data_IF_038957402806
#
_entry.id   IF_038957402806
#
_cell.length_a   1.000
_cell.length_b   1.000
_cell.length_c   1.000
_cell.angle_alpha   90.00
_cell.angle_beta   90.00
_cell.angle_gamma   90.00
#
_symmetry.space_group_name_H-M   'P 1'
#
loop_
_entity.id
_entity.type
_entity.pdbx_description
1 polymer ?
#
# COMPACT_ATOMS: atom_id res chain seq x y z
N UNK A 1 -13.95 -48.95 45.09
CA UNK A 1 -14.24 -47.85 43.80
C UNK A 1 -15.37 -48.15 43.43
N UNK A 2 -15.91 -49.45 43.39
CA UNK A 2 -17.16 -49.42 42.18
C UNK A 2 -18.46 -48.75 43.36
N UNK A 3 -18.32 -49.14 45.18
CA UNK A 3 -19.31 -49.19 45.32
C UNK A 3 -19.58 -47.31 45.55
N UNK A 4 -17.77 -46.94 45.88
CA UNK A 4 -17.84 -45.26 46.13
C UNK A 4 -19.16 -44.59 45.19
N UNK A 5 -18.47 -45.54 43.62
CA UNK A 5 -19.35 -44.71 42.57
C UNK A 5 -20.74 -44.87 42.63
N UNK A 6 -21.22 -46.04 43.21
CA UNK A 6 -22.49 -46.09 43.08
C UNK A 6 -23.20 -45.77 44.17
N UNK A 7 -22.78 -45.46 45.00
CA UNK A 7 -23.27 -44.01 46.54
C UNK A 7 -23.47 -43.08 46.24
N UNK A 8 -22.17 -42.36 45.19
CA UNK A 8 -22.47 -41.10 45.09
C UNK A 8 -23.46 -40.43 44.03
N UNK A 9 -23.48 -41.93 43.22
CA UNK A 9 -24.08 -41.87 41.72
C UNK A 9 -25.86 -41.86 42.45
N UNK A 10 -25.96 -42.54 43.38
CA UNK A 10 -27.40 -42.82 43.79
C UNK A 10 -27.78 -41.58 44.73
N UNK A 11 -26.86 -41.18 45.45
CA UNK A 11 -26.59 -39.22 46.01
C UNK A 11 -26.91 -38.32 44.92
N UNK A 12 -26.52 -38.20 43.85
CA UNK A 12 -26.91 -37.53 42.77
C UNK A 12 -28.20 -37.50 42.70
N UNK A 13 -28.85 -38.63 42.37
CA UNK A 13 -30.47 -39.07 41.65
C UNK A 13 -31.42 -38.16 43.51
N UNK A 14 -30.42 -38.28 44.39
CA UNK A 14 -31.70 -38.15 45.79
C UNK A 14 -31.91 -36.39 45.50
N UNK A 15 -30.47 -35.96 45.55
CA UNK A 15 -31.15 -34.12 45.31
C UNK A 15 -31.15 -33.45 44.15
N UNK A 16 -32.11 -33.99 43.46
CA UNK A 16 -32.47 -33.91 41.99
C UNK A 16 -32.25 -32.44 41.23
N UNK A 17 -32.89 -31.46 42.26
CA UNK A 17 -32.92 -29.90 42.27
C UNK A 17 -31.78 -28.99 42.60
N UNK A 18 -30.77 -29.73 43.82
CA UNK A 18 -29.52 -28.83 43.85
C UNK A 18 -28.59 -28.93 42.58
N UNK A 19 -28.36 -30.89 41.89
CA UNK A 19 -27.49 -31.48 41.01
C UNK A 19 -27.86 -30.46 40.09
N UNK A 20 -29.04 -30.49 39.42
CA UNK A 20 -29.63 -29.58 38.51
C UNK A 20 -29.03 -27.98 38.53
N UNK A 21 -29.10 -27.38 39.57
CA UNK A 21 -29.32 -25.95 39.44
C UNK A 21 -27.35 -25.68 39.53
N UNK A 22 -26.92 -26.73 40.19
CA UNK A 22 -24.86 -27.08 39.78
C UNK A 22 -24.80 -27.50 38.37
N UNK A 23 -25.08 -28.38 37.90
CA UNK A 23 -25.39 -28.87 36.62
C UNK A 23 -25.45 -27.92 35.17
N UNK A 24 -26.52 -27.16 35.42
CA UNK A 24 -26.57 -26.06 34.65
C UNK A 24 -25.73 -24.60 34.71
N UNK A 25 -25.49 -24.22 35.78
CA UNK A 25 -24.64 -23.37 36.01
C UNK A 25 -23.41 -23.81 35.62
N UNK A 26 -22.44 -25.06 35.44
CA UNK A 26 -21.65 -25.61 35.11
C UNK A 26 -21.56 -25.61 33.40
N UNK A 27 -22.64 -26.11 32.68
CA UNK A 27 -22.89 -26.19 31.63
C UNK A 27 -23.29 -24.57 30.97
N UNK A 28 -23.87 -23.89 31.99
CA UNK A 28 -24.24 -22.62 31.15
C UNK A 28 -22.09 -21.87 30.78
N UNK A 29 -21.17 -22.14 32.18
CA UNK A 29 -20.05 -21.39 31.81
C UNK A 29 -19.30 -22.08 31.01
N UNK A 30 -19.50 -23.50 30.60
CA UNK A 30 -18.50 -23.99 29.40
C UNK A 30 -19.30 -23.68 28.24
N UNK A 31 -20.72 -23.50 27.93
CA UNK A 31 -21.23 -23.03 26.47
C UNK A 31 -20.52 -21.59 26.48
N UNK A 32 -21.02 -20.90 27.30
CA UNK A 32 -20.27 -19.61 27.21
C UNK A 32 -19.12 -19.27 26.65
N UNK A 33 -18.11 -20.18 27.16
CA UNK A 33 -16.06 -20.72 27.00
C UNK A 33 -16.24 -21.05 25.36
N UNK A 34 -17.40 -22.18 25.28
CA UNK A 34 -17.06 -22.51 23.75
C UNK A 34 -17.38 -21.75 22.59
N UNK A 35 -18.73 -20.90 23.09
CA UNK A 35 -19.08 -20.20 22.22
C UNK A 35 -18.04 -18.69 22.00
N UNK A 36 -17.49 -18.47 22.91
CA UNK A 36 -16.62 -17.26 22.63
C UNK A 36 -15.09 -17.56 22.06
N UNK A 37 -14.99 -18.62 22.16
CA UNK A 37 -13.60 -19.50 21.65
C UNK A 37 -14.31 -19.75 20.26
N UNK A 38 -15.36 -20.25 19.85
CA UNK A 38 -15.55 -20.44 18.48
C UNK A 38 -16.03 -19.06 17.25
N UNK A 39 -16.35 -18.26 18.15
CA UNK A 39 -16.45 -17.02 17.97
C UNK A 39 -15.80 -16.19 17.57
N UNK A 40 -14.43 -16.11 18.39
CA UNK A 40 -13.44 -15.49 18.23
C UNK A 40 -12.45 -16.41 17.47
N UNK A 41 -12.54 -17.58 17.07
CA UNK A 41 -11.76 -18.69 15.83
C UNK A 41 -12.59 -18.08 14.77
N UNK A 42 -13.59 -18.06 14.64
CA UNK A 42 -14.80 -17.56 13.17
C UNK A 42 -14.37 -16.18 12.53
N UNK A 43 -14.61 -15.56 13.64
CA UNK A 43 -14.32 -13.62 13.00
C UNK A 43 -12.40 -14.09 12.87
N UNK A 44 -11.95 -14.82 13.60
CA UNK A 44 -10.30 -14.95 12.75
C UNK A 44 -9.63 -15.55 11.31
N UNK A 45 -10.77 -16.17 11.23
CA UNK A 45 -10.56 -16.94 10.10
C UNK A 45 -11.63 -16.21 9.46
N UNK A 46 -12.71 -15.58 9.08
CA UNK A 46 -13.31 -14.94 8.23
C UNK A 46 -12.42 -13.61 8.08
N UNK A 47 -12.01 -13.31 8.85
CA UNK A 47 -11.15 -11.68 8.88
C UNK A 47 -9.48 -11.96 8.36
N UNK A 48 -9.21 -13.13 8.63
CA UNK A 48 -7.44 -13.27 7.59
C UNK A 48 -7.98 -14.07 6.57
N UNK A 49 -8.74 -14.92 6.36
CA UNK A 49 -8.68 -15.32 5.17
C UNK A 49 -9.45 -14.58 4.00
N UNK A 50 -10.52 -13.94 4.15
CA UNK A 50 -11.16 -13.03 3.04
C UNK A 50 -10.70 -11.62 3.00
N UNK A 51 -10.22 -11.04 4.04
CA UNK A 51 -9.74 -9.56 3.95
C UNK A 51 -8.23 -9.12 3.62
N UNK A 52 -7.55 -9.95 4.09
CA UNK A 52 -6.42 -10.05 3.87
C UNK A 52 -5.82 -10.14 2.63
N UNK A 53 -6.27 -10.83 2.05
CA UNK A 53 -6.16 -11.62 0.55
C UNK A 53 -6.53 -10.80 -0.42
N UNK A 54 -7.33 -9.57 -0.14
CA UNK A 54 -7.61 -8.62 -1.29
C UNK A 54 -7.73 -7.47 -1.06
N UNK A 55 -7.60 -7.06 0.27
CA UNK A 55 -7.41 -5.58 0.58
C UNK A 55 -6.00 -5.26 1.15
N UNK A 56 -5.63 -5.56 1.34
CA UNK A 56 -3.70 -5.56 1.72
C UNK A 56 -2.65 -6.50 0.92
N UNK A 57 -3.06 -7.84 0.88
CA UNK A 57 -2.48 -8.41 0.42
C UNK A 57 -1.73 -9.59 1.77
N UNK A 58 -0.79 -10.35 1.65
CA UNK A 58 -0.39 -10.74 2.94
C UNK A 58 0.88 -10.13 3.23
N UNK A 59 1.14 -9.25 2.06
CA UNK A 59 2.61 -8.49 2.73
C UNK A 59 2.44 -7.26 1.34
N UNK A 60 2.68 -5.86 2.31
CA UNK A 60 2.60 -4.90 1.81
C UNK A 60 3.61 -4.17 1.60
N UNK A 61 4.38 -3.91 0.54
CA UNK A 61 5.40 -2.61 -0.25
C UNK A 61 4.63 -1.51 0.00
N UNK A 62 4.79 -0.65 1.29
CA UNK A 62 4.59 1.02 0.89
C UNK A 62 5.39 1.73 0.85
N UNK A 63 5.79 3.38 -0.08
CA UNK A 63 6.72 4.00 0.69
C UNK A 63 6.04 5.69 1.10
N UNK A 64 6.88 6.46 1.56
CA UNK A 64 6.90 7.37 1.95
C UNK A 64 7.55 8.50 1.66
N UNK A 65 6.90 9.31 0.75
CA UNK A 65 7.35 10.21 0.22
C UNK A 65 7.69 11.55 1.35
N UNK A 66 8.66 12.11 1.92
CA UNK A 66 8.97 12.97 3.13
C UNK A 66 8.23 12.74 4.26
N UNK A 67 7.69 11.43 4.39
CA UNK A 67 7.06 11.00 5.85
C UNK A 67 5.61 11.02 5.49
N UNK A 68 5.20 11.47 4.88
CA UNK A 68 3.57 11.39 4.47
C UNK A 68 3.14 10.24 3.68
N UNK A 69 2.26 9.59 4.75
CA UNK A 69 1.37 8.13 4.25
C UNK A 69 0.67 8.45 2.85
N UNK A 70 -0.01 9.76 2.76
CA UNK A 70 -0.79 9.70 1.52
C UNK A 70 -0.13 10.07 0.35
N UNK A 71 1.39 10.48 0.56
CA UNK A 71 2.35 9.90 -1.17
C UNK A 71 2.90 9.28 -0.86
N UNK A 72 2.19 8.02 -1.09
CA UNK A 72 2.96 7.06 -1.70
C UNK A 72 3.19 6.93 -3.09
N UNK A 73 4.57 7.29 -3.66
CA UNK A 73 5.33 7.14 -5.13
C UNK A 73 6.27 6.83 -4.94
N UNK A 74 6.84 5.78 -5.35
CA UNK A 74 7.84 4.78 -5.70
C UNK A 74 8.55 4.81 -7.06
N UNK A 75 9.60 6.34 -7.75
CA UNK A 75 9.55 6.85 -8.70
C UNK A 75 10.78 5.48 -9.36
N UNK A 76 11.10 4.14 -9.17
CA UNK A 76 11.82 3.02 -9.44
C UNK A 76 11.01 2.04 -9.71
N UNK A 77 10.63 1.65 -10.57
CA UNK A 77 9.69 0.67 -10.83
C UNK A 77 10.46 -0.63 -10.87
N UNK A 78 11.46 -0.33 -11.88
CA UNK A 78 12.51 -1.49 -11.91
C UNK A 78 13.34 -2.08 -10.76
N UNK A 79 13.43 -1.33 -9.77
CA UNK A 79 14.03 -1.60 -8.57
C UNK A 79 13.04 -2.57 -7.56
N UNK A 80 11.51 -2.44 -7.61
CA UNK A 80 10.77 -2.79 -7.00
C UNK A 80 10.49 -4.31 -7.55
N UNK A 81 10.73 -4.61 -9.16
CA UNK A 81 10.51 -5.78 -10.02
C UNK A 81 11.82 -6.45 -9.87
N UNK A 82 12.91 -5.90 -9.19
CA UNK A 82 13.94 -7.11 -9.30
C UNK A 82 13.72 -7.59 -7.62
N UNK A 83 13.82 -6.71 -6.61
CA UNK A 83 13.58 -7.03 -5.61
C UNK A 83 12.23 -8.09 -5.36
N UNK A 84 11.39 -7.94 -5.97
CA UNK A 84 10.36 -9.07 -6.16
C UNK A 84 11.06 -10.33 -6.64
N UNK A 85 11.34 -10.57 -7.94
CA UNK A 85 12.10 -11.30 -8.56
C UNK A 85 12.85 -11.67 -7.71
N UNK A 86 13.72 -11.76 -6.84
CA UNK A 86 14.45 -12.19 -6.10
C UNK A 86 13.89 -13.00 -4.90
N UNK A 87 12.77 -12.68 -4.68
CA UNK A 87 11.92 -13.26 -3.41
C UNK A 87 11.74 -14.90 -2.97
N UNK A 88 11.53 -15.28 -4.65
CA UNK A 88 11.04 -16.78 -5.05
C UNK A 88 9.85 -17.37 -5.04
N UNK A 89 9.55 -18.33 -5.65
CA UNK A 89 8.51 -18.83 -5.50
C UNK A 89 7.13 -18.63 -4.89
N UNK A 90 6.92 -18.56 -3.53
CA UNK A 90 6.42 -18.18 -2.62
C UNK A 90 4.94 -17.44 -2.60
N UNK A 91 5.85 -16.44 -3.53
CA UNK A 91 4.35 -15.20 -4.68
C UNK A 91 3.91 -15.75 -5.25
N UNK A 92 2.20 -15.80 -5.52
CA UNK A 92 1.57 -16.37 -6.46
C UNK A 92 1.24 -15.23 -6.52
N UNK A 93 0.78 -13.76 -6.28
CA UNK A 93 0.23 -12.70 -7.09
C UNK A 93 1.29 -11.21 -6.93
N UNK A 94 1.44 -10.38 -7.53
CA UNK A 94 2.04 -8.98 -6.90
C UNK A 94 1.39 -7.68 -7.48
N UNK A 95 0.24 -7.30 -7.43
CA UNK A 95 -0.66 -6.43 -7.24
C UNK A 95 -0.01 -4.78 -7.21
N UNK A 96 -0.51 -4.07 -7.81
CA UNK A 96 -0.18 -2.73 -7.68
C UNK A 96 -1.34 -2.09 -6.61
N UNK A 97 -1.49 -1.56 -5.56
CA UNK A 97 -2.48 -1.21 -4.28
C UNK A 97 -2.68 0.45 -4.62
N UNK A 98 -3.83 1.05 -5.79
CA UNK A 98 -3.76 2.21 -5.72
C UNK A 98 -4.67 2.24 -4.79
N UNK A 99 -5.14 3.23 -3.93
CA UNK A 99 -6.73 4.11 -3.33
C UNK A 99 -6.17 5.39 -3.06
N UNK A 100 -7.39 6.17 -3.68
CA UNK A 100 -7.37 7.43 -3.32
C UNK A 100 -8.60 8.50 -2.80
N UNK A 101 -8.00 8.78 -2.05
CA UNK A 101 -9.61 9.29 -1.10
C UNK A 101 -10.21 10.50 -2.33
N UNK A 102 -11.35 10.53 -2.40
CA UNK A 102 -12.11 11.71 -3.32
C UNK A 102 -13.41 12.24 -3.09
N UNK A 103 -14.00 13.12 -3.33
CA UNK A 103 -15.01 13.61 -2.67
C UNK A 103 -16.20 13.41 -4.36
N UNK A 104 -17.44 12.14 -3.93
CA UNK A 104 -18.26 12.16 -5.04
C UNK A 104 -19.03 13.08 -5.04
N UNK A 105 -19.78 13.68 -5.88
CA UNK A 105 -21.13 14.14 -5.81
C UNK A 105 -21.72 13.26 -7.12
N UNK A 106 -22.99 12.93 -6.73
CA UNK A 106 -24.05 11.99 -7.38
C UNK A 106 -25.18 12.86 -7.93
N UNK A 107 -26.16 13.05 -7.93
CA UNK A 107 -27.62 13.66 -8.36
C UNK A 107 -28.04 13.79 -6.80
N UNK A 108 -27.60 15.04 -6.39
CA UNK A 108 -28.01 16.22 -5.95
C UNK A 108 -27.45 16.03 -4.30
N UNK A 109 -26.77 14.87 -4.51
CA UNK A 109 -25.85 14.67 -2.61
C UNK A 109 -24.72 14.68 -3.18
N UNK A 110 -23.69 14.53 -2.04
CA UNK A 110 -22.21 14.42 -2.20
C UNK A 110 -21.65 13.50 -0.96
N UNK A 111 -20.85 12.45 -1.46
CA UNK A 111 -20.47 11.79 -0.35
C UNK A 111 -18.56 11.61 -0.55
N UNK A 112 -18.19 11.02 0.87
CA UNK A 112 -16.48 10.46 0.82
C UNK A 112 -16.10 9.47 0.21
N UNK A 113 -15.75 9.42 -0.84
CA UNK A 113 -15.22 7.98 -2.11
C UNK A 113 -13.77 7.58 -1.58
N UNK A 114 -13.16 6.13 -2.09
CA UNK A 114 -12.02 6.07 -1.93
C UNK A 114 -12.17 5.39 -3.33
N UNK A 115 -11.67 5.68 -4.07
CA UNK A 115 -11.20 5.30 -5.46
C UNK A 115 -10.38 4.13 -5.24
N UNK A 116 -10.39 3.00 -5.82
CA UNK A 116 -9.36 1.39 -5.71
C UNK A 116 -9.48 0.96 -7.26
N UNK A 117 -7.80 1.10 -7.49
CA UNK A 117 -7.41 0.13 -8.55
C UNK A 117 -7.85 -1.38 -8.32
N UNK A 118 -8.40 -1.56 -9.94
CA UNK A 118 -8.69 -3.36 -9.59
C UNK A 118 -7.90 -3.92 -10.82
N UNK A 119 -7.08 -4.44 -10.91
CA UNK A 119 -6.31 -5.25 -12.22
C UNK A 119 -7.36 -6.00 -13.15
N UNK A 120 -7.65 -5.46 -13.99
CA UNK A 120 -8.77 -5.67 -15.10
C UNK A 120 -7.84 -6.39 -16.64
N UNK A 121 -6.30 -6.13 -16.55
CA UNK A 121 -5.66 -6.35 -17.33
C UNK A 121 -5.78 -8.30 -17.91
N UNK A 122 -5.21 -7.83 -19.50
CA UNK A 122 -5.18 -8.97 -20.34
C UNK A 122 -3.86 -10.23 -19.52
N UNK A 123 -3.42 -10.05 -18.45
CA UNK A 123 -2.34 -10.89 -18.19
C UNK A 123 -2.90 -11.73 -16.93
N UNK A 124 -4.18 -11.49 -16.45
CA UNK A 124 -4.50 -12.54 -15.57
C UNK A 124 -5.61 -13.46 -15.96
N UNK A 125 -5.05 -15.05 -15.94
CA UNK A 125 -5.48 -16.14 -15.92
C UNK A 125 -7.19 -16.02 -16.06
N UNK A 126 -7.57 -16.89 -16.93
CA UNK A 126 -9.11 -17.17 -16.77
C UNK A 126 -9.69 -17.75 -15.91
N UNK A 127 -8.91 -18.10 -14.33
CA UNK A 127 -9.49 -18.33 -13.39
C UNK A 127 -9.28 -17.66 -12.48
N UNK A 128 -8.28 -16.54 -12.51
CA UNK A 128 -8.26 -15.05 -11.86
C UNK A 128 -9.19 -14.39 -12.41
N UNK A 129 -9.70 -14.10 -13.45
CA UNK A 129 -10.85 -13.67 -14.25
C UNK A 129 -12.04 -13.86 -13.49
N UNK A 130 -12.23 -15.46 -13.21
CA UNK A 130 -13.33 -15.65 -12.58
C UNK A 130 -13.59 -15.64 -11.00
N UNK A 131 -12.53 -15.52 -11.01
CA UNK A 131 -12.70 -15.49 -9.10
C UNK A 131 -12.96 -14.33 -8.98
N UNK A 132 -11.93 -13.53 -9.42
CA UNK A 132 -12.74 -11.60 -9.52
C UNK A 132 -14.13 -11.11 -9.94
N UNK A 133 -14.64 -11.85 -10.73
CA UNK A 133 -15.69 -11.17 -11.22
C UNK A 133 -16.70 -12.25 -9.88
N UNK A 134 -16.40 -13.18 -9.72
CA UNK A 134 -17.07 -13.82 -8.68
C UNK A 134 -17.55 -13.39 -7.54
N UNK A 135 -16.09 -12.51 -6.97
CA UNK A 135 -16.47 -11.06 -5.75
C UNK A 135 -17.32 -10.33 -5.77
N UNK A 136 -17.78 -10.07 -7.12
CA UNK A 136 -18.24 -8.84 -7.70
C UNK A 136 -19.60 -9.08 -7.93
N UNK A 137 -20.81 -9.86 -7.08
CA UNK A 137 -22.22 -9.47 -7.47
C UNK A 137 -22.63 -8.57 -7.72
N UNK A 138 -22.51 -8.67 -9.21
CA UNK A 138 -23.36 -7.50 -10.08
C UNK A 138 -25.00 -7.73 -9.77
N UNK A 139 -25.42 -6.69 -9.45
CA UNK A 139 -27.18 -6.65 -9.21
C UNK A 139 -27.31 -6.43 -10.78
N UNK A 140 -26.45 -5.16 -11.06
CA UNK A 140 -26.99 -3.95 -12.18
C UNK A 140 -25.45 -3.55 -13.09
N UNK A 141 -25.58 -3.87 -14.38
CA UNK A 141 -24.01 -4.13 -15.60
C UNK A 141 -22.93 -5.12 -15.34
N UNK A 142 -21.74 -5.06 -15.71
CA UNK A 142 -21.49 -5.79 -16.21
C UNK A 142 -19.69 -5.92 -15.26
N UNK A 143 -18.99 -6.56 -14.56
CA UNK A 143 -18.04 -6.65 -14.42
C UNK A 143 -16.91 -6.66 -15.47
N UNK A 144 -17.23 -7.14 -16.50
CA UNK A 144 -16.22 -6.67 -17.52
C UNK A 144 -16.42 -5.69 -18.44
N UNK A 145 -17.03 -4.66 -18.44
CA UNK A 145 -18.27 -3.25 -18.62
C UNK A 145 -16.42 -2.28 -18.06
N UNK A 146 -15.50 -2.53 -16.52
CA UNK A 146 -14.61 -2.37 -16.46
C UNK A 146 -13.64 -2.02 -17.34
N UNK A 147 -13.38 -2.54 -18.50
CA UNK A 147 -12.91 -2.48 -19.50
C UNK A 147 -12.65 -1.34 -20.81
N UNK A 148 -14.48 -1.29 -21.03
CA UNK A 148 -14.74 -0.93 -21.85
C UNK A 148 -14.48 0.85 -21.40
N UNK A 149 -13.64 1.61 -22.10
CA UNK A 149 -13.80 3.04 -21.98
C UNK A 149 -14.03 3.57 -23.11
N UNK A 150 -14.92 3.27 -23.85
CA UNK A 150 -15.94 3.96 -25.03
C UNK A 150 -16.49 5.44 -24.37
N UNK A 151 -17.09 5.38 -22.78
CA UNK A 151 -17.97 6.00 -22.36
C UNK A 151 -17.27 7.16 -21.50
N UNK A 152 -15.79 6.98 -21.14
CA UNK A 152 -15.18 7.45 -20.20
C UNK A 152 -14.73 7.16 -19.16
N UNK A 153 -14.13 6.76 -18.08
CA UNK A 153 -13.58 6.02 -17.18
C UNK A 153 -14.41 5.58 -16.67
N UNK A 154 -14.91 4.10 -16.29
CA UNK A 154 -15.84 3.29 -16.56
C UNK A 154 -15.56 2.57 -14.66
N UNK A 155 -16.66 2.52 -13.71
CA UNK A 155 -16.92 2.64 -12.42
C UNK A 155 -17.92 1.48 -12.06
N UNK A 156 -17.46 0.78 -10.83
CA UNK A 156 -18.05 -0.48 -10.00
C UNK A 156 -18.48 0.64 -8.89
N UNK A 157 -19.99 0.50 -8.16
CA UNK A 157 -20.57 1.23 -7.50
C UNK A 157 -20.86 -0.19 -6.59
N UNK A 158 -21.25 0.37 -4.93
CA UNK A 158 -21.91 -1.02 -4.24
C UNK A 158 -23.10 -0.33 -4.20
N UNK A 159 -24.44 -1.73 -4.50
CA UNK A 159 -25.53 -1.36 -4.17
C UNK A 159 -26.00 -0.25 -2.93
N UNK A 160 -25.11 0.08 -2.29
CA UNK A 160 -25.58 0.96 -0.97
C UNK A 160 -24.93 2.58 -1.24
N UNK A 161 -24.18 2.40 -2.16
CA UNK A 161 -23.54 3.90 -2.42
C UNK A 161 -23.94 4.21 -3.33
N UNK A 162 -24.21 3.49 -4.25
CA UNK A 162 -25.60 3.65 -5.72
C UNK A 162 -26.40 4.60 -4.84
N UNK A 163 -27.28 3.74 -4.50
CA UNK A 163 -28.28 4.45 -3.96
C UNK A 163 -28.57 5.31 -2.99
N UNK A 164 -27.27 5.76 -2.01
CA UNK A 164 -26.62 6.94 -1.13
C UNK A 164 -26.79 8.07 -2.62
N UNK A 165 -25.77 8.40 -3.14
CA UNK A 165 -25.58 9.29 -3.98
C UNK A 165 -26.75 9.27 -5.32
N UNK A 166 -27.82 8.35 -5.25
CA UNK A 166 -28.79 8.80 -6.06
C UNK A 166 -28.42 8.28 -7.57
N UNK A 167 -27.54 7.21 -7.68
CA UNK A 167 -26.84 6.65 -9.39
C UNK A 167 -27.67 5.75 -9.76
N UNK A 168 -27.14 5.30 -10.99
CA UNK A 168 -27.29 4.40 -11.65
C UNK A 168 -26.49 3.54 -12.59
N UNK A 169 -26.64 2.65 -13.11
CA UNK A 169 -25.62 2.34 -14.56
C UNK A 169 -25.87 3.16 -15.87
N UNK A 170 -25.37 4.00 -15.99
CA UNK A 170 -25.19 4.81 -17.22
C UNK A 170 -25.08 6.25 -16.83
N UNK A 171 -25.14 6.62 -15.54
CA UNK A 171 -25.10 7.73 -15.04
C UNK A 171 -23.77 8.49 -14.78
N UNK A 172 -23.21 9.74 -14.91
CA UNK A 172 -22.13 10.03 -14.39
C UNK A 172 -21.73 10.29 -12.93
N UNK A 173 -20.65 10.11 -12.51
CA UNK A 173 -20.42 10.49 -11.18
C UNK A 173 -18.96 11.72 -11.33
N UNK A 174 -19.31 13.00 -10.59
CA UNK A 174 -18.24 13.47 -10.53
C UNK A 174 -17.57 13.36 -9.10
N UNK A 175 -16.08 13.72 -9.33
CA UNK A 175 -15.34 13.15 -8.15
C UNK A 175 -14.07 14.01 -7.96
N UNK A 176 -14.11 15.08 -7.01
CA UNK A 176 -12.81 15.67 -6.55
C UNK A 176 -11.97 15.05 -5.70
N UNK A 177 -10.49 14.84 -5.87
CA UNK A 177 -9.54 14.27 -5.25
C UNK A 177 -7.89 15.34 -4.95
N UNK A 178 -6.61 14.82 -4.88
CA UNK A 178 -5.74 15.55 -4.77
C UNK A 178 -4.80 13.81 -5.56
N UNK A 179 -4.07 14.85 -6.55
CA UNK A 179 -3.35 13.69 -7.05
C UNK A 179 -1.78 13.65 -5.91
N UNK A 180 -1.14 12.75 -6.60
CA UNK A 180 0.29 12.29 -6.29
C UNK A 180 1.30 13.67 -5.76
N UNK A 181 1.23 14.27 -6.96
CA UNK A 181 1.62 16.10 -6.84
C UNK A 181 1.24 16.83 -5.88
N UNK A 182 -0.08 16.28 -4.86
CA UNK A 182 -0.91 17.07 -3.96
C UNK A 182 -1.29 18.23 -4.57
N UNK A 183 -1.44 18.04 -6.16
CA UNK A 183 -2.86 19.02 -6.85
C UNK A 183 -4.01 18.37 -6.42
N UNK A 184 -5.09 19.32 -6.66
CA UNK A 184 -6.49 19.46 -7.04
C UNK A 184 -6.83 19.12 -8.20
N UNK A 185 -7.21 18.33 -8.15
CA UNK A 185 -8.17 17.62 -9.55
C UNK A 185 -9.39 17.44 -9.86
N UNK A 186 -9.43 16.88 -10.50
CA UNK A 186 -11.82 16.98 -10.67
C UNK A 186 -11.49 15.77 -11.80
N UNK A 187 -12.39 14.79 -12.05
CA UNK A 187 -12.52 13.72 -13.13
C UNK A 187 -14.07 13.63 -12.61
N UNK A 188 -14.90 12.70 -14.03
CA UNK A 188 -15.93 12.68 -14.32
C UNK A 188 -15.89 10.99 -14.99
N UNK A 189 -16.42 10.15 -14.11
CA UNK A 189 -16.21 8.57 -13.86
C UNK A 189 -18.04 8.01 -14.71
N UNK A 190 -17.74 7.28 -15.29
CA UNK A 190 -19.15 6.54 -15.74
C UNK A 190 -19.44 5.33 -15.11
N UNK A 191 -20.92 5.38 -14.32
CA UNK A 191 -21.03 4.00 -13.57
C UNK A 191 -21.71 2.66 -14.54
N UNK A 192 -20.59 1.81 -14.49
CA UNK A 192 -20.53 0.93 -15.96
C UNK A 192 -21.41 0.04 -15.04
N UNK A 193 -21.46 -0.28 -13.21
CA UNK A 193 -21.84 -1.96 -13.18
C UNK A 193 -22.10 -1.37 -11.61
N UNK A 194 -23.32 -1.82 -10.68
CA UNK A 194 -23.91 -1.82 -9.22
C UNK A 194 -23.54 -3.41 -9.21
N UNK A 195 -23.14 -3.51 -7.93
CA UNK A 195 -22.69 -4.96 -7.09
C UNK A 195 -23.10 -4.97 -5.87
N UNK A 196 -23.48 -6.32 -5.24
CA UNK A 196 -23.97 -6.45 -4.24
C UNK A 196 -22.64 -7.09 -3.07
N UNK A 197 -22.06 -5.90 -2.06
CA UNK A 197 -20.94 -6.15 -1.50
C UNK A 197 -20.71 -7.48 -0.37
N UNK A 198 -19.70 -8.19 -0.70
CA UNK A 198 -19.39 -9.12 0.00
C UNK A 198 -19.00 -9.17 2.00
N UNK A 199 -18.80 -8.01 1.69
CA UNK A 199 -18.91 -7.76 3.37
C UNK A 199 -18.30 -6.01 3.12
N UNK A 200 -18.40 -5.61 4.87
CA UNK A 200 -18.51 -4.32 5.12
C UNK A 200 -17.85 -3.18 4.38
N UNK A 201 -16.28 -3.66 3.83
CA UNK A 201 -15.27 -3.02 3.42
C UNK A 201 -15.01 -2.75 2.07
N UNK A 202 -16.21 -3.49 0.95
CA UNK A 202 -16.66 -3.18 0.08
C UNK A 202 -18.06 -2.42 -0.45
N UNK A 203 -18.61 -1.97 0.64
CA UNK A 203 -19.32 -1.25 0.48
C UNK A 203 -18.88 0.57 -0.05
N UNK A 204 -17.87 0.79 0.88
CA UNK A 204 -17.46 2.25 0.68
C UNK A 204 -17.04 2.71 -0.75
N UNK A 205 -15.82 1.70 -0.91
CA UNK A 205 -14.81 1.87 -2.27
C UNK A 205 -15.88 2.36 -3.84
N UNK A 206 -15.12 3.09 -4.54
CA UNK A 206 -15.28 3.05 -5.81
C UNK A 206 -14.33 1.91 -6.81
N UNK A 207 -14.72 1.59 -7.65
CA UNK A 207 -13.87 0.32 -7.97
C UNK A 207 -13.73 0.55 -9.30
N UNK A 208 -12.25 0.73 -10.03
CA UNK A 208 -12.14 1.40 -11.67
C UNK A 208 -11.09 0.57 -11.81
N UNK A 209 -10.00 0.13 -13.16
CA UNK A 209 -9.39 -0.42 -13.81
C UNK A 209 -8.02 0.48 -13.22
N UNK A 210 -6.77 -0.04 -12.31
CA UNK A 210 -5.58 0.47 -11.75
C UNK A 210 -5.13 1.62 -12.89
N UNK A 211 -5.10 0.88 -14.46
CA UNK A 211 -4.28 1.92 -15.14
C UNK A 211 -4.97 3.48 -15.28
N UNK A 212 -6.49 3.48 -15.39
CA UNK A 212 -7.37 4.29 -15.29
C UNK A 212 -7.20 5.32 -13.94
N UNK A 213 -7.19 4.66 -12.82
CA UNK A 213 -6.61 5.40 -11.12
C UNK A 213 -5.54 5.84 -11.65
N UNK A 214 -4.36 4.97 -11.81
CA UNK A 214 -3.04 5.41 -12.09
C UNK A 214 -2.68 7.01 -12.82
N UNK A 215 -3.26 6.92 -13.98
CA UNK A 215 -3.80 8.07 -15.23
C UNK A 215 -4.25 9.04 -14.12
N UNK A 216 -5.56 9.22 -13.76
CA UNK A 216 -6.13 10.29 -12.88
C UNK A 216 -5.35 10.61 -11.83
N UNK A 217 -4.67 9.97 -10.81
CA UNK A 217 -3.68 9.89 -9.99
C UNK A 217 -2.38 11.20 -9.90
N UNK A 218 -2.09 10.85 -11.56
CA UNK A 218 -1.03 11.45 -11.96
C UNK A 218 0.56 10.64 -11.55
N UNK A 219 0.10 9.40 -11.51
CA UNK A 219 1.34 8.75 -11.71
C UNK A 219 2.26 8.53 -12.87
N UNK A 220 3.47 8.53 -12.66
CA UNK A 220 4.72 8.95 -14.01
C UNK A 220 4.37 7.36 -13.96
N UNK A 221 4.85 6.60 -15.40
CA UNK A 221 5.14 5.64 -16.14
C UNK A 221 5.99 4.74 -15.52
N UNK A 222 7.14 5.20 -14.84
CA UNK A 222 7.94 4.57 -13.91
C UNK A 222 7.74 4.37 -12.45
N UNK A 223 6.63 5.34 -11.71
CA UNK A 223 6.19 5.66 -10.48
C UNK A 223 5.50 4.42 -10.09
N UNK A 224 5.11 3.73 -8.52
CA UNK A 224 4.67 2.93 -8.34
C UNK A 224 4.21 3.62 -6.88
N UNK A 225 2.50 3.38 -6.87
CA UNK A 225 1.81 3.63 -5.91
C UNK A 225 2.25 2.67 -4.56
N UNK A 226 2.27 1.77 -4.47
CA UNK A 226 2.49 0.54 -3.16
C UNK A 226 2.04 -0.49 -3.86
N UNK A 227 2.66 -1.77 -3.88
CA UNK A 227 2.24 -2.95 -3.86
C UNK A 227 1.79 -4.16 -2.92
N UNK A 228 1.01 -4.71 -3.00
CA UNK A 228 0.34 -6.13 -2.37
C UNK A 228 0.89 -7.17 -3.26
N UNK A 229 1.05 -8.53 -1.90
CA UNK A 229 1.98 -9.64 -2.42
C UNK A 229 0.88 -10.39 -1.97
N UNK A 230 0.19 -11.53 -2.61
CA UNK A 230 -0.67 -12.86 -2.10
C UNK A 230 0.22 -13.74 -2.24
N UNK A 231 1.12 -14.26 -0.91
CA UNK A 231 1.35 -15.78 -0.71
C UNK A 231 0.55 -17.38 -0.57
N UNK A 232 1.28 -18.37 -0.69
CA UNK A 232 0.83 -19.62 -1.14
C UNK A 232 0.33 -19.91 0.60
N UNK A 233 1.58 -19.32 1.14
CA UNK A 233 1.62 -20.66 2.81
C UNK A 233 1.48 -18.79 3.60
N UNK A 234 0.56 -18.24 4.01
CA UNK A 234 0.82 -16.73 4.64
C UNK A 234 1.35 -16.48 6.01
N UNK A 235 0.98 -17.42 6.65
CA UNK A 235 1.63 -18.36 7.76
C UNK A 235 2.79 -18.27 8.30
N UNK A 236 3.58 -19.11 7.56
CA UNK A 236 4.48 -19.99 7.06
C UNK A 236 5.62 -18.72 6.45
N UNK A 237 5.22 -18.24 5.43
CA UNK A 237 6.27 -17.57 4.14
C UNK A 237 6.20 -15.64 4.74
N UNK A 238 5.00 -15.11 5.15
CA UNK A 238 5.02 -13.74 4.81
C UNK A 238 5.64 -12.67 6.25
N UNK A 239 6.59 -13.18 7.11
CA UNK A 239 7.64 -12.83 7.70
C UNK A 239 8.92 -12.66 6.48
N UNK A 240 9.15 -14.34 6.83
CA UNK A 240 10.31 -14.07 5.75
C UNK A 240 10.26 -13.48 4.50
N UNK A 241 9.07 -13.47 3.77
CA UNK A 241 9.09 -12.45 2.57
C UNK A 241 9.12 -11.04 2.82
N UNK A 242 8.89 -10.75 3.90
CA UNK A 242 8.68 -9.13 4.14
C UNK A 242 10.38 -8.66 4.59
N UNK A 243 10.67 -9.77 5.44
CA UNK A 243 12.20 -9.35 5.96
C UNK A 243 13.41 -9.71 4.40
N UNK A 244 13.28 -10.81 3.49
CA UNK A 244 13.37 -10.12 2.54
C UNK A 244 13.78 -8.95 1.26
N UNK A 245 12.43 -8.66 1.10
CA UNK A 245 11.75 -7.14 1.22
C UNK A 245 12.75 -6.43 1.57
N UNK A 246 12.48 -6.68 2.97
CA UNK A 246 13.58 -4.89 3.19
C UNK A 246 14.46 -5.10 3.43
N UNK A 247 14.98 -6.10 3.55
CA UNK A 247 16.93 -6.44 3.34
C UNK A 247 17.09 -5.40 1.95
N UNK A 248 16.26 -6.71 0.68
CA UNK A 248 16.69 -5.60 -0.61
C UNK A 248 16.61 -4.42 -1.31
N UNK A 249 15.07 -4.11 -0.43
CA UNK A 249 14.61 -2.40 -0.84
C UNK A 249 15.70 -1.60 0.53
N UNK A 250 16.48 -1.94 0.99
CA UNK A 250 17.43 -1.01 1.94
C UNK A 250 17.74 0.10 1.16
N UNK A 251 17.31 1.38 1.59
CA UNK A 251 18.01 2.66 1.22
C UNK A 251 19.98 2.30 0.80
N UNK A 252 19.80 2.60 -0.50
CA UNK A 252 22.06 2.38 -0.63
C UNK A 252 22.39 3.78 -0.12
N UNK A 253 23.50 4.45 -0.37
CA UNK A 253 23.66 5.95 -0.46
C UNK A 253 22.85 6.50 -1.68
N UNK A 254 22.87 7.65 -0.81
CA UNK A 254 21.78 8.78 -2.13
C UNK A 254 23.10 9.43 -2.79
N UNK A 255 23.58 8.91 -4.00
CA UNK A 255 24.64 10.06 -5.04
C UNK A 255 23.91 10.09 -6.39
N UNK A 256 24.46 11.40 -6.76
CA UNK A 256 24.40 12.36 -7.63
C UNK A 256 25.25 12.30 -8.53
N UNK A 257 25.68 11.49 -9.85
CA UNK A 257 26.60 11.30 -10.52
C UNK A 257 26.58 12.53 -11.59
N UNK A 258 27.50 13.22 -11.48
CA UNK A 258 27.31 15.04 -12.36
C UNK A 258 28.57 15.48 -12.43
N UNK A 259 28.83 16.48 -13.14
CA UNK A 259 29.83 17.25 -14.05
C UNK A 259 30.47 18.74 -12.69
N UNK A 260 31.06 19.13 -12.21
CA UNK A 260 31.18 20.31 -11.60
C UNK A 260 31.95 21.11 -11.92
N UNK A 261 31.62 22.31 -12.32
CA UNK A 261 31.96 23.34 -13.16
C UNK A 261 32.13 24.81 -12.12
N UNK A 262 33.53 24.88 -12.29
CA UNK A 262 33.90 26.82 -11.57
C UNK A 262 34.98 27.13 -12.03
N UNK A 263 34.63 28.21 -12.89
CA UNK A 263 35.82 29.32 -13.20
C UNK A 263 36.28 28.54 -14.70
N UNK A 264 35.03 28.03 -15.62
CA UNK A 264 35.52 27.45 -16.76
C UNK A 264 36.35 25.76 -16.79
N UNK A 265 36.31 25.85 -15.51
CA UNK A 265 37.02 23.79 -15.22
C UNK A 265 35.74 23.29 -14.82
N UNK A 266 35.84 22.06 -15.50
CA UNK A 266 34.70 20.76 -15.63
C UNK A 266 35.56 19.79 -14.75
N UNK A 267 35.17 19.14 -13.49
CA UNK A 267 35.56 17.63 -13.78
C UNK A 267 34.34 16.96 -13.22
N UNK A 268 34.06 15.08 -13.45
CA UNK A 268 32.83 14.35 -13.30
C UNK A 268 33.07 14.34 -11.57
N UNK A 269 32.29 14.28 -10.87
CA UNK A 269 32.15 14.15 -9.37
C UNK A 269 30.87 13.49 -9.22
N UNK A 270 30.88 12.71 -7.91
CA UNK A 270 29.72 11.91 -7.72
C UNK A 270 29.02 12.48 -6.07
N UNK A 271 28.07 14.01 -6.14
CA UNK A 271 27.75 13.98 -5.12
C UNK A 271 26.88 13.25 -4.48
N UNK A 272 27.37 13.49 -3.03
CA UNK A 272 26.34 12.96 -1.70
C UNK A 272 25.75 13.92 -1.17
N UNK A 273 24.70 13.27 -0.66
CA UNK A 273 23.72 13.69 0.39
C UNK A 273 23.92 13.80 1.40
N UNK A 274 23.97 14.51 2.78
CA UNK A 274 23.77 14.03 4.01
C UNK A 274 22.96 15.05 4.12
N UNK A 275 22.14 14.70 5.85
CA UNK A 275 20.97 15.20 6.56
C UNK A 275 21.61 16.49 7.51
N UNK A 276 21.15 17.70 7.88
CA UNK A 276 21.66 18.47 8.50
C UNK A 276 21.21 18.95 9.88
N UNK A 277 20.56 17.43 10.55
CA UNK A 277 19.76 17.37 11.58
C UNK A 277 20.80 16.84 12.52
N UNK A 278 21.03 17.42 13.93
CA UNK A 278 22.14 17.48 14.79
C UNK A 278 22.47 15.77 15.13
N UNK A 279 21.84 14.82 14.95
CA UNK A 279 21.71 13.12 14.82
C UNK A 279 22.78 12.86 13.88
N UNK A 280 22.78 13.53 12.32
CA UNK A 280 23.16 12.81 11.53
C UNK A 280 24.50 13.65 11.57
N UNK A 281 24.63 15.31 11.95
CA UNK A 281 25.59 15.59 11.78
C UNK A 281 26.87 15.21 13.08
N UNK A 282 25.92 14.35 14.22
CA UNK A 282 27.54 13.78 14.82
C UNK A 282 28.15 12.61 14.53
N UNK A 283 27.03 12.39 13.30
CA UNK A 283 27.91 10.66 12.73
C UNK A 283 28.71 11.10 11.94
N UNK A 284 28.07 11.79 10.94
CA UNK A 284 29.07 13.01 9.71
C UNK A 284 30.37 13.42 9.99
N UNK A 285 30.08 14.32 11.02
CA UNK A 285 31.70 14.94 11.38
C UNK A 285 32.66 14.59 12.00
N UNK A 286 32.77 13.61 12.38
CA UNK A 286 33.76 12.51 13.06
C UNK A 286 34.61 12.08 11.49
N UNK A 287 33.51 11.61 10.56
CA UNK A 287 34.00 10.57 9.61
C UNK A 287 34.57 11.66 7.90
N UNK A 288 34.21 12.70 8.49
CA UNK A 288 34.85 13.74 7.34
C UNK A 288 35.74 15.13 7.84
N UNK A 289 36.83 15.11 8.35
CA UNK A 289 37.63 15.48 8.67
C UNK A 289 38.31 16.79 7.40
N UNK A 290 37.48 18.42 8.14
CA UNK A 290 37.96 18.94 6.92
C UNK A 290 39.46 19.70 6.66
N UNK A 291 40.14 19.32 5.73
CA UNK A 291 41.53 19.99 5.52
C UNK A 291 41.58 21.49 5.63
N UNK A 292 40.28 21.96 4.60
CA UNK A 292 40.19 23.41 4.89
C UNK A 292 39.25 23.87 4.69
N UNK A 293 38.84 25.28 5.16
CA UNK A 293 37.19 25.67 5.88
C UNK A 293 37.20 25.44 6.86
N UNK A 294 35.54 25.80 7.07
CA UNK A 294 34.90 25.60 8.91
C UNK A 294 33.64 24.47 8.45
N UNK A 295 33.51 24.45 9.72
CA UNK A 295 32.17 23.25 9.91
C UNK A 295 30.52 23.76 9.23
N UNK A 296 30.66 25.10 9.06
CA UNK A 296 29.90 25.64 8.25
C UNK A 296 28.86 25.02 6.89
N UNK A 297 30.75 24.32 6.56
CA UNK A 297 30.13 23.82 5.40
C UNK A 297 29.46 22.46 5.35
N UNK A 298 28.78 21.93 7.05
CA UNK A 298 27.85 21.30 6.79
C UNK A 298 26.37 21.72 7.31
N UNK A 299 26.39 22.61 6.29
CA UNK A 299 24.68 23.66 6.19
C UNK A 299 23.79 23.23 4.71
N UNK A 300 22.99 23.39 4.85
CA UNK A 300 22.18 23.30 3.60
C UNK A 300 22.26 23.62 2.31
N UNK A 301 23.22 24.81 2.41
CA UNK A 301 23.98 25.47 0.88
C UNK A 301 25.40 25.45 1.33
N UNK A 302 26.26 24.36 2.14
CA UNK A 302 27.15 24.05 2.02
C UNK A 302 27.81 22.95 1.45
N UNK A 303 29.02 23.17 0.35
CA UNK A 303 29.52 21.86 -0.56
C UNK A 303 31.09 22.03 0.64
N UNK A 304 31.47 20.49 0.68
CA UNK A 304 32.50 19.56 1.17
C UNK A 304 33.31 19.37 -0.16
N UNK A 305 34.31 19.46 -1.12
CA UNK A 305 35.24 18.45 -1.88
C UNK A 305 36.05 18.20 -1.44
N UNK A 306 36.30 16.71 -1.67
CA UNK A 306 37.66 16.08 -1.35
C UNK A 306 38.71 16.59 -1.93
N UNK A 307 40.09 16.58 -1.22
CA UNK A 307 40.99 17.11 -1.65
C UNK A 307 41.51 17.44 -2.25
N UNK A 308 41.75 16.32 -3.49
CA UNK A 308 42.02 15.71 -4.77
C UNK A 308 40.99 16.62 -5.83
N UNK A 309 39.48 16.81 -5.78
CA UNK A 309 38.81 17.11 -6.53
C UNK A 309 38.75 18.83 -6.26
N UNK A 310 39.27 19.78 -5.34
CA UNK A 310 39.25 20.70 -5.17
C UNK A 310 40.64 20.72 -5.68
N UNK A 311 41.65 20.46 -5.56
CA UNK A 311 43.05 20.84 -6.34
C UNK A 311 42.54 20.98 -8.21
N UNK A 312 42.40 19.59 -8.91
CA UNK A 312 41.89 19.64 -10.06
C UNK A 312 40.99 21.05 -10.20
N UNK A 313 39.61 21.38 -9.70
CA UNK A 313 39.09 22.47 -10.03
C UNK A 313 40.01 23.82 -9.56
N UNK A 314 40.97 24.06 -8.50
CA UNK A 314 41.69 24.85 -8.16
C UNK A 314 40.34 25.65 -7.32
N UNK A 315 39.39 24.90 -6.58
CA UNK A 315 38.63 25.71 -5.43
C UNK A 315 39.09 26.01 -4.25
N UNK A 316 38.70 27.33 -4.05
CA UNK A 316 38.80 27.42 -2.34
C UNK A 316 37.96 27.57 -1.78
N UNK A 317 38.12 27.69 -0.33
CA UNK A 317 36.69 28.03 0.83
C UNK A 317 36.08 28.85 0.45
N UNK A 318 34.82 29.19 -0.19
CA UNK A 318 34.14 30.37 -0.41
C UNK A 318 33.72 30.43 -2.06
N UNK A 319 34.57 29.55 -2.43
CA UNK A 319 34.15 30.04 -3.83
C UNK A 319 32.25 28.73 -4.68
N UNK A 320 31.97 29.33 -5.58
CA UNK A 320 30.60 28.94 -5.59
C UNK A 320 30.82 27.80 -7.18
N UNK A 321 30.27 26.75 -6.74
CA UNK A 321 30.81 25.54 -7.87
C UNK A 321 28.84 24.97 -8.85
N UNK A 322 29.12 25.26 -9.53
CA UNK A 322 28.41 24.82 -10.54
C UNK A 322 28.37 23.11 -10.86
N UNK A 323 26.97 22.19 -10.31
CA UNK A 323 26.44 20.96 -10.37
C UNK A 323 26.13 20.51 -11.66
N UNK A 324 26.13 20.22 -12.58
CA UNK A 324 25.59 19.58 -13.59
C UNK A 324 25.19 18.11 -13.83
N UNK A 325 23.69 17.74 -13.82
CA UNK A 325 23.51 16.25 -13.40
C UNK A 325 22.72 15.73 -15.00
N UNK A 326 22.80 14.92 -15.65
CA UNK A 326 21.82 13.83 -16.52
C UNK A 326 20.42 14.06 -15.57
N UNK A 327 19.31 14.56 -16.45
CA UNK A 327 18.16 13.88 -16.00
C UNK A 327 18.04 12.57 -16.37
N UNK A 328 17.76 11.53 -15.16
CA UNK A 328 17.27 10.57 -15.31
C UNK A 328 16.20 10.34 -16.54
N UNK A 329 16.73 9.68 -17.48
CA UNK A 329 15.49 9.42 -18.62
C UNK A 329 13.94 10.32 -18.80
N UNK A 330 13.65 11.38 -19.21
CA UNK A 330 12.60 11.82 -19.63
C UNK A 330 12.71 11.19 -21.48
N UNK A 331 13.21 10.14 -21.81
CA UNK A 331 13.56 9.35 -22.86
C UNK A 331 12.56 8.05 -22.94
N UNK A 332 12.18 7.80 -22.69
CA UNK A 332 10.71 6.97 -22.72
C UNK A 332 9.37 6.81 -22.52
N UNK A 333 9.02 8.34 -23.27
CA UNK A 333 7.57 8.68 -23.32
C UNK A 333 7.36 7.83 -24.49
#
# INVERSE_FOLDING_TARGET
MRQIFAISLRNLTRQKRRNLLLGAAIACGALALILANAYAHGISKVLFERIVRYTNGHVAVSYMRNGNMMNQVFPDDRRIRDALAGVGLDVVRSDEAIGVFARAIGNGVADNIIMIGVDVGSDLTDQERRDLQSNFRMVDGSFLSLADKSRGVPVLLSQQKAKYLNVGVGDQLRVRFFQVTNQASSATLTIVGVFKPANVFMSSPVFLAVDDLRSLAGYGPHDIAGMQLTLKDPQRAAKRVADRLHDRLRPGLAVLPGTLALRGRREQATALGFRTDSASLAVVRPRLPLQSGDSTALSYRGVVLAARLAAKLRARPGDTVELSWPARDASAA
#
